data_IF_339245483778
#
_entry.id   IF_339245483778
#
_cell.length_a   1.000
_cell.length_b   1.000
_cell.length_c   1.000
_cell.angle_alpha   90.00
_cell.angle_beta   90.00
_cell.angle_gamma   90.00
#
_symmetry.space_group_name_H-M   'P 1'
#
loop_
_entity.id
_entity.type
_entity.pdbx_description
1 polymer ?
#
# COMPACT_ATOMS: atom_id res chain seq x y z
N UNK A 1 14.54 1.67 48.96
CA UNK A 1 14.80 0.77 47.74
C UNK A 1 12.96 0.75 47.32
N UNK A 2 13.43 2.00 46.14
CA UNK A 2 11.72 2.32 45.39
C UNK A 2 11.99 1.11 44.32
N UNK A 3 10.83 0.82 44.25
CA UNK A 3 10.46 -0.09 43.13
C UNK A 3 9.77 0.06 42.37
N UNK A 4 10.96 0.79 40.91
CA UNK A 4 9.95 1.62 39.87
C UNK A 4 9.70 0.72 39.17
N UNK A 5 8.40 1.01 39.15
CA UNK A 5 7.13 0.58 38.08
C UNK A 5 7.55 0.75 36.62
N UNK A 6 8.54 -0.31 35.81
CA UNK A 6 8.21 -0.11 34.95
C UNK A 6 6.58 -0.21 33.98
N UNK A 7 6.22 0.96 33.39
CA UNK A 7 4.93 0.73 32.88
C UNK A 7 5.44 0.33 31.21
N UNK A 8 5.24 -1.01 31.13
CA UNK A 8 4.84 -1.56 29.87
C UNK A 8 3.73 -0.89 29.05
N UNK A 9 4.02 0.48 28.19
CA UNK A 9 3.31 0.69 27.38
C UNK A 9 3.49 -0.34 25.97
N UNK A 10 2.07 -0.88 26.02
CA UNK A 10 1.55 -1.66 24.37
C UNK A 10 1.52 -1.00 23.73
N UNK A 11 2.04 -0.45 22.56
CA UNK A 11 1.34 0.12 21.80
C UNK A 11 -0.09 0.23 21.06
N UNK A 12 -0.86 1.29 20.81
CA UNK A 12 -2.48 0.98 20.56
C UNK A 12 -2.40 0.05 19.16
N UNK A 13 -3.36 -0.75 19.46
CA UNK A 13 -3.75 -1.37 18.10
C UNK A 13 -4.29 -0.25 16.91
N UNK A 14 -3.89 0.73 16.09
CA UNK A 14 -4.30 1.49 14.99
C UNK A 14 -5.64 0.63 14.25
N UNK A 15 -7.07 1.05 13.64
CA UNK A 15 -7.41 0.24 12.93
C UNK A 15 -8.01 1.90 11.57
N UNK A 16 -7.68 0.95 10.61
CA UNK A 16 -8.27 2.25 9.10
C UNK A 16 -9.03 1.48 8.51
N UNK A 17 -10.30 2.33 8.07
CA UNK A 17 -11.19 1.80 7.19
C UNK A 17 -10.99 1.73 6.04
N UNK A 18 -11.03 1.11 4.81
CA UNK A 18 -10.63 1.08 3.86
C UNK A 18 -11.40 0.70 2.73
N UNK A 19 -11.59 1.34 1.38
CA UNK A 19 -12.72 0.98 0.53
C UNK A 19 -11.86 0.98 -0.93
N UNK A 20 -12.40 -0.12 -1.11
CA UNK A 20 -11.61 -0.18 -2.70
C UNK A 20 -12.92 -0.15 -4.06
N UNK A 21 -12.38 0.78 -4.90
CA UNK A 21 -13.50 0.74 -6.42
C UNK A 21 -14.02 0.12 -6.98
N UNK A 22 -15.16 -0.64 -6.86
CA UNK A 22 -15.20 -1.80 -7.63
C UNK A 22 -15.06 -1.43 -9.21
N UNK A 23 -14.08 -2.64 -10.05
CA UNK A 23 -13.65 -2.56 -10.43
C UNK A 23 -14.83 -2.32 -12.32
N UNK A 24 -14.56 -1.00 -13.08
CA UNK A 24 -15.64 -0.87 -13.85
C UNK A 24 -14.61 -0.23 -15.56
N UNK A 25 -14.68 -1.34 -15.89
CA UNK A 25 -13.68 -1.17 -16.92
C UNK A 25 -13.98 -0.50 -18.49
N UNK A 26 -15.11 0.27 -18.06
CA UNK A 26 -15.40 1.25 -19.06
C UNK A 26 -15.02 2.57 -18.66
N UNK A 27 -14.28 2.50 -17.23
CA UNK A 27 -13.94 4.53 -17.05
C UNK A 27 -12.42 4.12 -16.49
N UNK A 28 -11.99 2.74 -16.40
CA UNK A 28 -10.53 2.89 -16.26
C UNK A 28 -9.92 1.36 -17.16
N UNK A 29 -8.43 1.08 -17.24
CA UNK A 29 -7.85 -0.27 -17.45
C UNK A 29 -8.34 -1.10 -16.33
N UNK A 30 -8.79 -1.05 -15.26
CA UNK A 30 -9.05 -2.04 -14.38
C UNK A 30 -9.48 -3.55 -15.25
N UNK A 31 -8.78 -4.50 -14.44
CA UNK A 31 -9.21 -6.27 -14.49
C UNK A 31 -10.36 -6.74 -13.05
N UNK A 32 -11.17 -6.90 -13.43
CA UNK A 32 -11.94 -7.73 -11.86
C UNK A 32 -10.99 -8.00 -10.42
N UNK A 33 -9.83 -8.76 -11.09
CA UNK A 33 -8.73 -9.20 -10.03
C UNK A 33 -8.13 -8.25 -9.50
N UNK A 34 -8.06 -6.79 -10.02
CA UNK A 34 -7.58 -5.89 -9.44
C UNK A 34 -7.50 -5.51 -8.06
N UNK A 35 -8.80 -5.65 -7.48
CA UNK A 35 -9.64 -5.27 -6.28
C UNK A 35 -8.86 -6.63 -5.16
N UNK A 36 -8.13 -7.59 -5.77
CA UNK A 36 -7.84 -8.46 -5.06
C UNK A 36 -6.34 -8.31 -4.72
N UNK A 37 -5.57 -7.29 -5.69
CA UNK A 37 -4.30 -6.76 -5.37
C UNK A 37 -4.32 -5.76 -4.55
N UNK A 38 -4.84 -4.80 -4.65
CA UNK A 38 -5.43 -3.64 -3.29
C UNK A 38 -6.04 -4.20 -2.44
N UNK A 39 -6.45 -5.33 -1.83
CA UNK A 39 -6.97 -6.03 -1.02
C UNK A 39 -5.24 -6.70 -0.13
N UNK A 40 -4.66 -7.11 -0.82
CA UNK A 40 -3.54 -7.77 -0.63
C UNK A 40 -2.21 -6.77 -0.19
N UNK A 41 -2.15 -5.53 -0.86
CA UNK A 41 -1.54 -4.45 -0.06
C UNK A 41 -1.96 -3.93 1.24
N UNK A 42 -3.48 -4.05 1.67
CA UNK A 42 -3.54 -3.53 3.19
C UNK A 42 -3.20 -4.44 4.17
N UNK A 43 -3.65 -6.37 3.13
CA UNK A 43 -3.29 -7.04 4.08
C UNK A 43 -1.55 -7.19 4.31
N UNK A 44 -0.64 -6.85 3.49
CA UNK A 44 0.99 -6.85 3.89
C UNK A 44 1.22 -5.46 4.60
N UNK A 45 0.94 -4.56 4.71
CA UNK A 45 0.72 -3.12 5.84
C UNK A 45 0.16 -4.10 7.19
N UNK A 46 -0.65 -4.78 7.21
CA UNK A 46 -1.27 -5.15 8.51
C UNK A 46 -0.04 -6.62 8.61
N UNK A 47 0.36 -7.19 8.17
CA UNK A 47 2.01 -8.31 8.38
C UNK A 47 2.91 -7.40 8.93
N UNK A 48 3.25 -6.63 8.44
CA UNK A 48 4.08 -5.58 8.69
C UNK A 48 4.34 -4.84 9.69
N UNK A 49 3.27 -4.71 10.01
CA UNK A 49 2.94 -3.64 11.77
C UNK A 49 3.09 -4.52 12.67
N UNK A 50 3.03 -5.61 12.75
CA UNK A 50 3.26 -6.60 13.59
C UNK A 50 2.21 -6.37 15.42
N UNK A 51 0.68 -6.34 14.52
CA UNK A 51 -0.13 -6.57 15.50
C UNK A 51 -0.20 -5.29 15.81
N UNK A 52 0.29 -3.90 15.19
CA UNK A 52 0.02 -2.88 15.45
C UNK A 52 -0.84 -1.85 14.93
N UNK A 53 -1.78 -2.58 13.69
CA UNK A 53 -1.93 -2.00 12.59
C UNK A 53 -3.14 -2.98 12.10
N UNK A 54 -4.79 -2.35 12.08
CA UNK A 54 -5.66 -3.26 11.09
C UNK A 54 -6.32 -2.79 10.19
N UNK A 55 -6.43 -3.40 9.05
CA UNK A 55 -7.63 -2.69 8.03
C UNK A 55 -8.86 -3.07 8.38
N UNK A 56 -9.75 -2.77 8.25
CA UNK A 56 -11.06 -2.93 7.81
C UNK A 56 -12.10 -2.86 6.60
N UNK A 57 -12.02 -3.78 5.65
CA UNK A 57 -13.02 -3.28 4.60
C UNK A 57 -13.91 -2.91 4.49
N UNK A 58 -14.69 -1.71 4.73
CA UNK A 58 -16.01 -1.30 4.33
C UNK A 58 -16.67 -0.81 2.98
N UNK A 59 -18.08 -1.33 3.09
CA UNK A 59 -19.11 -1.34 1.68
C UNK A 59 -18.73 0.02 1.57
N UNK A 60 -19.24 0.66 2.37
CA UNK A 60 -19.25 2.36 1.97
C UNK A 60 -17.98 3.00 1.90
N UNK A 61 -17.96 3.98 0.64
CA UNK A 61 -16.63 4.82 -0.09
C UNK A 61 -16.44 5.48 1.10
N UNK A 62 -17.61 6.67 1.89
CA UNK A 62 -18.18 7.66 2.46
C UNK A 62 -17.23 7.27 3.85
N UNK A 63 -17.64 6.09 4.45
CA UNK A 63 -16.96 5.69 5.74
C UNK A 63 -15.56 5.25 5.37
N UNK A 64 -14.63 5.26 4.72
CA UNK A 64 -13.41 4.64 4.48
C UNK A 64 -12.71 5.59 4.44
N UNK A 65 -11.38 5.63 5.58
CA UNK A 65 -10.03 6.60 5.63
C UNK A 65 -9.03 6.08 4.51
N UNK A 66 -9.66 5.51 3.90
CA UNK A 66 -8.61 5.10 2.78
C UNK A 66 -9.73 4.24 1.75
N UNK A 67 -9.06 5.25 0.36
CA UNK A 67 -10.55 5.22 -0.60
C UNK A 67 -9.30 4.64 -1.56
N UNK A 68 -9.58 3.39 -2.34
CA UNK A 68 -8.79 3.41 -3.19
C UNK A 68 -9.82 3.54 -4.67
N UNK A 69 -8.91 4.17 -5.81
CA UNK A 69 -9.94 4.79 -6.91
C UNK A 69 -9.20 3.84 -7.95
N UNK A 70 -9.51 3.23 -9.47
CA UNK A 70 -8.80 2.82 -10.64
C UNK A 70 -8.80 4.26 -11.55
N UNK A 71 -7.84 4.83 -12.00
CA UNK A 71 -7.88 5.95 -12.30
C UNK A 71 -7.13 5.50 -13.81
N UNK A 72 -8.01 6.69 -14.88
CA UNK A 72 -8.19 6.73 -16.06
C UNK A 72 -6.40 7.01 -16.60
N UNK A 73 -5.94 6.52 -18.00
CA UNK A 73 -4.93 6.87 -18.57
C UNK A 73 -4.27 8.53 -18.53
N UNK A 74 -4.82 9.29 -18.22
CA UNK A 74 -4.68 10.31 -18.33
C UNK A 74 -4.50 11.11 -16.89
N UNK A 75 -4.22 10.37 -15.83
CA UNK A 75 -3.76 10.97 -14.74
C UNK A 75 -2.41 10.13 -14.23
N UNK A 76 -1.16 10.89 -13.66
CA UNK A 76 -0.18 10.45 -13.32
C UNK A 76 0.50 9.46 -14.59
N UNK A 77 1.97 8.72 -13.29
CA UNK A 77 2.53 7.69 -14.22
C UNK A 77 2.23 6.18 -14.02
N UNK A 78 1.83 5.86 -12.59
CA UNK A 78 1.73 4.53 -11.70
C UNK A 78 0.40 4.83 -10.76
N UNK A 79 0.76 6.14 -9.47
CA UNK A 79 -0.34 6.27 -9.03
C UNK A 79 -0.03 7.77 -8.15
N UNK A 80 -1.45 8.03 -7.29
CA UNK A 80 -0.98 8.99 -6.40
C UNK A 80 -2.15 9.04 -5.22
N UNK A 81 -1.16 9.13 -3.80
CA UNK A 81 -2.10 9.10 -2.67
C UNK A 81 -2.55 11.10 -2.17
N UNK A 82 -3.40 11.04 -2.00
CA UNK A 82 -3.76 12.50 -1.39
C UNK A 82 -4.59 12.67 -0.73
N UNK A 83 -3.93 13.19 0.77
CA UNK A 83 -4.61 13.12 2.21
C UNK A 83 -6.21 13.75 2.31
N UNK A 84 -6.56 12.81 3.14
CA UNK A 84 -8.38 13.59 3.18
C UNK A 84 -8.40 13.60 4.96
N UNK A 85 -8.92 13.76 5.27
CA UNK A 85 -10.01 13.91 6.68
C UNK A 85 -11.42 13.09 6.79
N UNK A 86 -11.41 11.81 7.63
CA UNK A 86 -12.66 11.38 7.93
C UNK A 86 -12.88 11.46 9.45
N UNK A 87 -14.01 12.07 9.56
CA UNK A 87 -14.40 12.13 11.29
C UNK A 87 -13.26 12.36 12.07
N UNK A 88 -12.60 13.26 11.60
CA UNK A 88 -11.23 14.10 12.40
C UNK A 88 -10.18 13.04 12.51
N UNK A 89 -10.12 11.93 11.65
CA UNK A 89 -8.76 11.15 11.45
C UNK A 89 -8.59 11.17 10.35
N UNK A 90 -7.50 11.10 9.81
CA UNK A 90 -6.27 11.22 8.74
C UNK A 90 -6.39 10.18 7.96
N UNK A 91 -6.31 10.04 6.94
CA UNK A 91 -6.54 8.98 5.71
C UNK A 91 -5.89 9.26 4.45
N UNK A 92 -6.13 9.01 3.26
CA UNK A 92 -5.94 9.26 2.02
C UNK A 92 -6.97 8.69 0.69
N UNK A 93 -6.73 9.60 -0.35
CA UNK A 93 -7.76 8.74 -1.61
C UNK A 93 -6.54 7.94 -2.08
N UNK A 94 -6.26 7.04 -2.54
CA UNK A 94 -5.04 6.67 -3.46
C UNK A 94 -5.75 5.98 -4.91
N UNK A 95 -4.76 6.83 -5.65
CA UNK A 95 -5.71 6.36 -7.23
C UNK A 95 -4.35 5.76 -7.72
N UNK A 96 -5.02 4.57 -8.26
CA UNK A 96 -3.85 4.18 -9.21
C UNK A 96 -4.32 3.80 -10.15
N UNK A 97 -3.37 3.83 -11.50
CA UNK A 97 -3.48 3.14 -12.89
C UNK A 97 -3.42 2.17 -12.94
N UNK A 98 -4.33 1.38 -13.60
CA UNK A 98 -4.08 0.00 -13.79
C UNK A 98 -2.86 -0.16 -15.20
N UNK A 99 -1.99 -1.25 -14.60
CA UNK A 99 -0.82 -1.33 -15.45
C UNK A 99 -1.27 -1.86 -16.88
N UNK A 100 -0.50 -1.37 -18.34
CA UNK A 100 -1.06 -2.24 -19.95
C UNK A 100 0.64 -2.92 -19.87
N UNK A 101 0.68 -3.90 -19.95
CA UNK A 101 2.13 -5.23 -20.28
C UNK A 101 1.49 -6.09 -21.20
N UNK A 102 2.08 -6.54 -22.25
CA UNK A 102 1.67 -7.23 -23.44
C UNK A 102 2.57 -8.47 -22.82
N UNK A 103 1.93 -9.82 -23.04
CA UNK A 103 2.98 -10.79 -22.59
C UNK A 103 2.55 -11.64 -21.34
N UNK A 104 3.32 -10.78 -20.18
CA UNK A 104 3.47 -10.72 -19.31
C UNK A 104 2.59 -10.64 -18.15
N UNK A 105 1.33 -11.26 -18.36
CA UNK A 105 0.02 -11.05 -16.83
C UNK A 105 0.70 -10.74 -15.71
N UNK A 106 1.28 -11.72 -15.09
CA UNK A 106 2.36 -11.53 -13.52
C UNK A 106 3.20 -10.26 -13.58
N UNK A 107 3.93 -9.75 -14.63
CA UNK A 107 4.46 -8.35 -14.31
C UNK A 107 3.30 -7.39 -14.19
N UNK A 108 2.38 -7.55 -15.22
CA UNK A 108 1.46 -6.27 -14.77
C UNK A 108 0.59 -6.10 -13.55
N UNK A 109 0.37 -7.87 -13.46
CA UNK A 109 -0.22 -7.91 -11.77
C UNK A 109 0.86 -6.85 -10.71
N UNK A 110 2.27 -7.43 -11.02
CA UNK A 110 3.15 -6.85 -10.03
C UNK A 110 3.25 -5.57 -9.93
N UNK A 111 2.74 -4.64 -10.87
CA UNK A 111 3.25 -3.35 -11.03
C UNK A 111 1.54 -2.97 -10.73
N UNK A 112 0.68 -3.14 -10.83
CA UNK A 112 -0.59 -3.09 -9.97
C UNK A 112 -0.58 -3.31 -8.34
N UNK A 113 -0.19 -4.08 -7.85
CA UNK A 113 -0.05 -4.68 -6.46
C UNK A 113 0.93 -4.01 -6.24
N UNK A 114 2.18 -3.68 -6.40
CA UNK A 114 3.42 -2.85 -6.13
C UNK A 114 2.74 -1.48 -6.16
N UNK A 115 2.28 -0.75 -6.85
CA UNK A 115 1.85 0.50 -6.72
C UNK A 115 0.66 0.58 -5.68
N UNK A 116 -0.25 -0.35 -5.42
CA UNK A 116 -1.27 -0.34 -4.45
C UNK A 116 -0.68 -0.10 -3.01
N UNK A 117 0.83 -0.71 -2.86
CA UNK A 117 1.26 -1.09 -1.65
C UNK A 117 1.97 0.21 -1.34
N UNK A 118 2.68 0.87 -2.69
CA UNK A 118 3.64 2.03 -2.58
C UNK A 118 2.30 3.29 -2.22
N UNK A 119 1.65 3.73 -2.89
CA UNK A 119 0.55 4.57 -2.63
C UNK A 119 -0.63 4.55 -0.95
N UNK A 120 -0.89 3.24 -0.28
CA UNK A 120 -0.87 2.83 0.78
C UNK A 120 -0.08 3.06 1.46
N UNK A 121 1.22 2.82 1.84
CA UNK A 121 2.41 3.80 2.36
C UNK A 121 2.08 5.25 2.67
N UNK A 122 2.01 5.97 1.92
CA UNK A 122 1.50 7.03 2.30
C UNK A 122 0.18 7.96 2.50
N UNK A 123 -0.45 7.00 2.90
CA UNK A 123 -1.59 6.70 3.13
C UNK A 123 -1.70 6.58 4.76
N UNK A 124 -0.94 5.71 4.78
CA UNK A 124 -0.01 5.54 6.41
C UNK A 124 0.47 6.58 7.05
N UNK A 125 1.13 7.51 6.20
CA UNK A 125 1.95 8.36 6.58
C UNK A 125 3.64 8.01 6.24
N UNK A 126 3.86 7.23 5.58
CA UNK A 126 5.83 7.13 5.22
C UNK A 126 5.77 7.92 3.92
N UNK A 127 6.89 8.62 4.34
CA UNK A 127 7.82 9.25 3.10
C UNK A 127 8.31 8.44 2.31
N UNK A 128 8.52 9.29 1.06
CA UNK A 128 9.06 8.71 -0.23
C UNK A 128 10.75 8.70 0.30
N UNK A 129 11.63 7.60 0.16
CA UNK A 129 12.73 7.25 -0.26
C UNK A 129 14.09 7.30 -1.08
N UNK A 130 14.97 7.07 -0.89
CA UNK A 130 15.71 7.17 -2.11
C UNK A 130 16.66 5.76 -1.96
N UNK A 131 16.13 4.66 -1.49
CA UNK A 131 16.65 3.50 -1.18
C UNK A 131 15.55 2.64 -2.08
N UNK A 132 16.79 1.97 -3.52
CA UNK A 132 15.72 1.34 -4.59
C UNK A 132 15.19 0.20 -4.20
N UNK A 133 15.48 -0.75 -3.22
CA UNK A 133 14.91 -1.65 -2.44
C UNK A 133 13.68 -1.76 -1.47
N UNK A 134 13.47 -0.58 -1.19
CA UNK A 134 12.38 0.24 -0.32
C UNK A 134 10.78 0.68 -1.37
N UNK A 135 9.43 -0.23 -0.86
CA UNK A 135 8.58 -0.09 -1.63
C UNK A 135 8.71 1.59 -1.50
N UNK A 136 8.53 2.51 -0.68
CA UNK A 136 8.78 3.45 -0.77
C UNK A 136 9.56 4.37 -1.44
N UNK A 137 10.31 3.94 -2.55
CA UNK A 137 11.18 4.67 -3.52
C UNK A 137 10.93 5.26 -4.25
N UNK A 138 11.25 7.01 -4.68
CA UNK A 138 10.93 7.47 -5.58
C UNK A 138 11.37 7.35 -6.49
N UNK A 139 10.72 7.41 -8.03
CA UNK A 139 11.50 7.18 -9.52
C UNK A 139 11.99 8.19 -9.89
N UNK A 140 11.80 9.67 -8.78
CA UNK A 140 12.52 10.73 -9.18
C UNK A 140 14.23 10.81 -8.88
N UNK A 141 14.52 9.97 -7.44
CA UNK A 141 16.04 9.35 -7.87
C UNK A 141 16.52 8.67 -9.01
N UNK A 142 15.71 8.17 -9.81
CA UNK A 142 15.83 7.37 -11.75
C UNK A 142 16.10 6.11 -10.74
N UNK A 143 16.97 5.41 -11.25
CA UNK A 143 17.29 4.16 -11.25
C UNK A 143 16.22 3.26 -12.38
N UNK A 144 16.54 1.88 -12.53
CA UNK A 144 16.36 0.99 -13.44
C UNK A 144 14.83 0.45 -12.48
N UNK A 145 13.86 1.53 -13.79
CA UNK A 145 12.33 0.77 -13.31
C UNK A 145 11.60 -0.45 -13.57
N UNK A 146 12.22 -0.84 -14.64
CA UNK A 146 12.07 -2.22 -14.87
C UNK A 146 12.22 -3.25 -13.93
N UNK A 147 13.49 -2.91 -13.52
CA UNK A 147 14.47 -3.78 -12.42
C UNK A 147 13.17 -3.51 -10.76
N UNK A 148 13.04 -2.82 -11.22
CA UNK A 148 12.20 -2.02 -9.69
C UNK A 148 10.95 -3.36 -9.71
N UNK A 149 10.07 -3.09 -10.67
CA UNK A 149 8.98 -4.40 -10.53
C UNK A 149 9.39 -5.65 -10.30
N UNK A 150 10.92 -5.77 -11.75
CA UNK A 150 11.34 -7.15 -12.06
C UNK A 150 11.83 -8.09 -10.90
N UNK A 151 12.55 -7.35 -9.79
CA UNK A 151 13.01 -7.96 -8.54
C UNK A 151 11.97 -8.79 -7.75
N UNK A 152 10.48 -8.01 -7.67
CA UNK A 152 9.53 -8.71 -7.43
C UNK A 152 9.23 -10.00 -8.00
N UNK A 153 8.71 -9.16 -9.50
CA UNK A 153 8.27 -10.49 -10.31
C UNK A 153 8.98 -11.59 -10.26
N UNK A 154 10.20 -11.78 -9.96
CA UNK A 154 11.13 -12.94 -10.07
C UNK A 154 10.93 -13.99 -9.19
N UNK A 155 9.99 -12.95 -7.94
CA UNK A 155 9.92 -14.28 -6.74
C UNK A 155 8.58 -15.42 -6.65
N UNK A 156 7.35 -14.71 -8.34
CA UNK A 156 6.20 -15.30 -8.26
C UNK A 156 6.68 -16.28 -9.55
N UNK A 157 6.20 -17.06 -9.30
CA UNK A 157 5.51 -18.33 -10.23
C UNK A 157 4.48 -17.99 -10.15
N UNK A 158 2.99 -17.53 -9.42
CA UNK A 158 1.53 -17.57 -9.72
C UNK A 158 1.59 -16.31 -8.93
N UNK A 159 -0.03 -15.79 -9.24
CA UNK A 159 -0.91 -14.74 -9.27
C UNK A 159 -0.67 -14.82 -7.66
N UNK A 160 -1.18 -15.83 -7.09
CA UNK A 160 -1.04 -16.06 -5.84
C UNK A 160 0.24 -15.97 -4.58
N UNK A 161 1.12 -16.02 -5.52
CA UNK A 161 2.26 -15.88 -4.81
C UNK A 161 2.20 -14.34 -3.84
N UNK A 162 1.66 -13.47 -5.15
CA UNK A 162 1.86 -11.95 -4.47
C UNK A 162 1.48 -11.97 -3.19
N UNK A 163 -0.10 -12.22 -3.02
CA UNK A 163 -0.15 -12.39 -1.39
C UNK A 163 0.98 -12.80 -0.57
N UNK A 164 1.75 -13.80 -0.64
CA UNK A 164 2.47 -14.27 0.43
C UNK A 164 4.11 -13.85 0.21
N UNK A 165 4.42 -13.13 -0.55
CA UNK A 165 5.80 -12.47 -0.98
C UNK A 165 5.69 -11.12 -0.39
N UNK A 166 6.92 -11.25 0.12
CA UNK A 166 6.55 -9.37 0.53
C UNK A 166 7.39 -8.53 -0.76
N UNK A 167 6.62 -7.63 -0.49
CA UNK A 167 7.06 -6.27 -1.53
C UNK A 167 8.17 -5.28 -0.85
N UNK A 168 7.92 -5.34 0.30
CA UNK A 168 8.97 -4.69 1.24
C UNK A 168 10.08 -4.57 1.72
N UNK A 169 11.36 -4.06 1.40
CA UNK A 169 12.32 -4.33 2.52
C UNK A 169 12.15 -4.30 3.92
N UNK A 170 12.92 -4.84 4.54
CA UNK A 170 12.89 -4.56 6.18
C UNK A 170 13.04 -3.07 6.99
N UNK A 171 13.66 -2.10 5.92
CA UNK A 171 13.68 -0.65 6.32
C UNK A 171 11.95 -0.02 6.32
N UNK A 172 11.73 -0.63 5.17
CA UNK A 172 10.16 0.11 5.34
C UNK A 172 9.46 -0.15 6.53
N UNK A 173 9.74 -1.52 7.44
CA UNK A 173 9.23 -1.87 8.15
C UNK A 173 9.44 -0.79 9.67
N UNK A 174 10.69 -0.75 9.70
CA UNK A 174 11.46 0.29 10.33
C UNK A 174 10.37 1.34 10.45
N UNK A 175 10.62 1.99 9.01
CA UNK A 175 9.65 3.33 9.15
C UNK A 175 8.00 3.26 9.33
N UNK A 176 7.44 2.37 8.95
CA UNK A 176 6.02 1.74 9.60
C UNK A 176 5.86 1.94 10.69
N UNK A 177 7.01 1.27 11.43
CA UNK A 177 7.01 1.09 13.06
C UNK A 177 7.00 2.59 13.88
N UNK A 178 8.00 3.36 13.36
CA UNK A 178 7.98 4.84 13.26
C UNK A 178 7.17 5.53 13.40
N UNK A 179 6.24 5.59 12.06
CA UNK A 179 4.80 6.40 11.81
C UNK A 179 4.13 5.87 13.02
N UNK A 180 3.73 5.18 12.93
CA UNK A 180 2.67 4.15 14.07
C UNK A 180 2.71 4.78 15.60
N UNK A 181 3.96 4.51 16.25
CA UNK A 181 4.66 5.47 17.50
C UNK A 181 4.46 6.28 17.41
N UNK A 182 4.61 7.75 16.51
CA UNK A 182 4.02 9.00 15.76
C UNK A 182 3.09 9.40 16.10
N UNK A 183 1.70 8.20 15.85
CA UNK A 183 0.63 8.30 15.69
C UNK A 183 -0.32 8.34 16.87
N UNK A 184 0.47 7.62 18.24
CA UNK A 184 -0.21 7.65 19.30
C UNK A 184 0.06 9.20 20.17
#
# INVERSE_FOLDING_TARGET
MILGLLLFFTPGLQTYEYWVEPCKPSESACEEGDTALADWSMEAWQRASDGHLKFAKVASEKQAQIRLYWAGARQGLYGEARPIWVDGKRGAEVYVLPAHVDGDRLLRDTIVYLTCLHETGHALGLDHTNQFADIMYSFQYGGDIPEYFGRYRRKLKSRADIRSESGMSPADREHLAAVLKRAE
#
